data_IF_351595426525
#
_entry.id   IF_351595426525
#
_cell.length_a   1.000
_cell.length_b   1.000
_cell.length_c   1.000
_cell.angle_alpha   90.00
_cell.angle_beta   90.00
_cell.angle_gamma   90.00
#
_symmetry.space_group_name_H-M   'P 1'
#
loop_
_entity.id
_entity.type
_entity.pdbx_description
1 polymer ?
#
# COMPACT_ATOMS: atom_id res chain seq x y z
N UNK A 1 -17.17 -0.49 -5.20
CA UNK A 1 -16.13 -0.09 -6.05
C UNK A 1 -16.03 1.14 -5.15
N UNK A 2 -14.73 0.77 -4.98
CA UNK A 2 -13.98 2.10 -3.79
C UNK A 2 -12.28 2.74 -4.36
N UNK A 3 -12.59 3.71 -5.28
CA UNK A 3 -11.55 4.07 -5.60
C UNK A 3 -11.02 5.60 -4.65
N UNK A 4 -9.94 5.25 -3.99
CA UNK A 4 -9.20 6.34 -3.22
C UNK A 4 -8.43 7.46 -4.24
N UNK A 5 -8.59 8.34 -4.09
CA UNK A 5 -7.89 9.55 -4.64
C UNK A 5 -6.81 10.14 -3.43
N UNK A 6 -5.44 10.05 -3.86
CA UNK A 6 -4.62 10.45 -2.58
C UNK A 6 -4.42 11.63 -2.47
N UNK A 7 -4.31 12.10 -1.25
CA UNK A 7 -3.89 13.31 -0.71
C UNK A 7 -2.85 13.85 -0.30
N UNK A 8 -1.62 14.63 -0.90
CA UNK A 8 -0.61 14.66 0.02
C UNK A 8 -1.10 15.79 0.85
N UNK A 9 -0.40 16.47 2.14
CA UNK A 9 0.18 15.73 3.10
C UNK A 9 -0.51 14.56 3.36
N UNK A 10 -0.65 13.00 3.60
CA UNK A 10 -0.95 12.03 3.94
C UNK A 10 -0.23 12.01 5.83
N UNK A 11 -0.80 12.86 6.87
CA UNK A 11 -0.57 13.32 8.31
C UNK A 11 0.84 13.30 8.50
N UNK A 12 1.16 14.37 9.63
CA UNK A 12 2.06 14.74 10.03
C UNK A 12 2.36 12.90 11.29
N UNK A 13 3.68 12.70 11.24
CA UNK A 13 3.93 11.84 12.56
C UNK A 13 4.61 12.23 13.75
N UNK A 14 3.66 13.21 14.35
CA UNK A 14 3.75 13.59 15.30
C UNK A 14 2.31 14.34 16.15
N UNK A 15 1.56 13.14 16.82
CA UNK A 15 0.68 13.61 18.23
C UNK A 15 0.37 11.67 18.84
N UNK A 16 1.44 11.34 19.57
CA UNK A 16 0.89 10.60 20.57
C UNK A 16 1.31 11.36 21.77
N UNK A 17 0.18 12.48 22.44
CA UNK A 17 0.28 12.55 24.50
C UNK A 17 -0.87 12.78 24.02
N UNK A 18 -1.78 12.41 24.92
CA UNK A 18 -3.13 12.62 25.89
C UNK A 18 -2.60 12.40 27.21
N UNK A 19 -2.19 13.44 27.88
CA UNK A 19 -2.55 13.72 29.12
C UNK A 19 -4.01 13.74 29.72
N UNK A 20 -4.76 13.11 29.73
CA UNK A 20 -6.38 13.46 30.66
C UNK A 20 -6.21 12.35 32.18
N UNK A 21 -6.40 13.57 32.82
CA UNK A 21 -7.70 13.18 34.24
C UNK A 21 -8.07 12.03 33.75
N UNK A 22 -8.35 11.08 34.94
CA UNK A 22 -10.09 9.80 34.42
C UNK A 22 -9.58 9.10 33.58
N UNK A 23 -8.61 7.92 33.43
CA UNK A 23 -8.55 6.46 33.13
C UNK A 23 -9.82 5.89 32.40
N UNK A 24 -10.57 5.98 31.27
CA UNK A 24 -11.02 4.78 30.75
C UNK A 24 -10.37 4.78 29.86
N UNK A 25 -9.51 3.85 29.36
CA UNK A 25 -8.39 4.11 27.73
C UNK A 25 -9.24 3.41 27.29
N UNK A 26 -9.05 4.32 25.78
CA UNK A 26 -9.81 3.87 24.79
C UNK A 26 -8.83 3.34 24.06
N UNK A 27 -8.68 2.05 23.32
CA UNK A 27 -7.77 1.27 23.08
C UNK A 27 -7.82 1.73 21.60
N UNK A 28 -6.69 2.38 20.92
CA UNK A 28 -6.66 2.24 19.86
C UNK A 28 -6.28 1.14 19.39
N UNK A 29 -7.51 -0.16 19.13
CA UNK A 29 -7.01 -1.60 18.41
C UNK A 29 -5.83 -1.91 17.38
N UNK A 30 -4.37 -1.57 17.66
CA UNK A 30 -3.29 -1.92 16.97
C UNK A 30 -3.72 -3.66 16.96
N UNK A 31 -4.99 -4.62 17.06
CA UNK A 31 -5.29 -5.62 17.31
C UNK A 31 -6.54 -6.29 16.58
N UNK A 32 -6.67 -6.75 15.80
CA UNK A 32 -7.70 -7.58 15.13
C UNK A 32 -8.40 -8.21 16.06
N UNK A 33 -9.82 -8.30 15.42
CA UNK A 33 -10.70 -8.89 16.55
C UNK A 33 -10.16 -10.11 16.62
N UNK A 34 -9.62 -11.00 15.92
CA UNK A 34 -8.55 -12.42 16.42
C UNK A 34 -7.73 -12.31 17.44
N UNK A 35 -7.17 -11.15 17.92
CA UNK A 35 -6.06 -10.67 18.82
C UNK A 35 -4.44 -10.67 17.57
N UNK A 36 -4.61 -10.73 16.65
CA UNK A 36 -3.48 -9.92 15.54
C UNK A 36 -2.97 -8.76 14.79
N UNK A 37 -1.69 -8.80 15.23
CA UNK A 37 -1.41 -7.04 15.61
C UNK A 37 -2.07 -6.59 14.32
N UNK A 38 -2.45 -5.23 13.86
CA UNK A 38 -3.13 -4.70 12.61
C UNK A 38 -1.75 -3.89 12.10
N UNK A 39 -0.89 -4.00 13.27
CA UNK A 39 0.59 -2.87 12.78
C UNK A 39 1.20 -2.85 11.36
N UNK A 40 1.32 -4.05 11.02
CA UNK A 40 1.48 -4.28 9.60
C UNK A 40 0.90 -4.10 8.77
N UNK A 41 -0.30 -4.05 8.58
CA UNK A 41 -1.35 -3.71 7.44
C UNK A 41 -1.05 -2.26 7.49
N UNK A 42 -1.34 -1.21 8.63
CA UNK A 42 -1.06 -0.04 8.72
C UNK A 42 0.51 0.56 7.81
N UNK A 43 1.18 -0.25 8.16
CA UNK A 43 2.66 -0.32 7.39
C UNK A 43 2.30 -0.53 6.13
N UNK A 44 2.12 -1.26 5.48
CA UNK A 44 1.91 -2.12 4.26
C UNK A 44 1.07 -0.87 3.52
N UNK A 45 -0.31 -0.24 4.15
CA UNK A 45 -1.05 0.58 3.75
C UNK A 45 -0.33 2.05 3.67
N UNK A 46 0.19 2.28 3.94
CA UNK A 46 0.94 3.34 3.99
C UNK A 46 2.30 3.57 2.71
N UNK A 47 2.80 2.37 2.95
CA UNK A 47 3.69 2.24 1.66
C UNK A 47 2.85 2.19 0.47
N UNK A 48 1.59 1.79 0.31
CA UNK A 48 0.91 0.81 -0.65
C UNK A 48 0.30 2.57 -1.36
N UNK A 49 -0.12 3.81 -0.43
CA UNK A 49 -0.72 4.73 -0.64
C UNK A 49 0.64 5.38 -1.22
N UNK A 50 1.46 5.72 -0.59
CA UNK A 50 3.41 6.07 -1.13
C UNK A 50 3.51 6.01 -2.62
N UNK A 51 2.88 4.51 -3.08
CA UNK A 51 3.80 3.75 -4.03
C UNK A 51 5.58 3.85 -3.22
N UNK A 52 5.55 3.37 -2.30
CA UNK A 52 7.10 3.28 -1.90
C UNK A 52 6.96 1.60 -1.99
N UNK A 53 7.62 1.58 -2.83
CA UNK A 53 7.86 0.21 -3.46
C UNK A 53 9.00 -0.37 -3.03
N UNK A 54 9.82 0.71 -2.32
CA UNK A 54 11.19 -0.35 -1.90
C UNK A 54 10.83 -0.05 -0.59
N UNK A 55 10.25 0.50 0.04
CA UNK A 55 10.06 0.27 1.68
C UNK A 55 11.45 1.68 2.33
N UNK A 56 11.58 2.48 1.46
CA UNK A 56 12.80 3.19 2.34
C UNK A 56 11.90 4.48 2.17
N UNK A 57 10.82 4.53 1.94
CA UNK A 57 10.23 6.26 2.12
C UNK A 57 10.18 7.53 1.28
N UNK A 58 9.77 6.90 0.18
CA UNK A 58 10.84 7.22 -1.59
C UNK A 58 9.31 6.81 -1.97
N UNK A 59 8.73 7.74 -2.42
CA UNK A 59 7.31 7.44 -2.77
C UNK A 59 6.86 8.10 -4.08
N UNK A 60 6.05 7.31 -4.83
CA UNK A 60 5.89 6.71 -6.22
C UNK A 60 4.64 7.51 -6.70
N UNK A 61 4.00 8.76 -6.21
CA UNK A 61 2.65 8.77 -6.28
C UNK A 61 2.53 10.37 -6.20
N UNK A 62 1.08 10.82 -6.90
CA UNK A 62 0.99 12.41 -6.88
C UNK A 62 -0.32 12.37 -5.90
N UNK A 63 -0.98 13.49 -6.06
CA UNK A 63 -2.27 14.34 -5.98
C UNK A 63 -3.24 13.99 -6.66
N UNK A 64 -4.31 13.52 -6.48
CA UNK A 64 -5.43 13.15 -7.38
C UNK A 64 -5.12 11.45 -7.88
N UNK A 65 -3.42 10.93 -7.79
CA UNK A 65 -4.07 9.35 -8.40
C UNK A 65 -4.63 8.42 -7.96
N UNK A 66 -5.62 8.30 -8.52
CA UNK A 66 -6.24 6.94 -8.26
C UNK A 66 -5.83 5.80 -7.70
N UNK A 67 -6.70 4.96 -7.06
CA UNK A 67 -5.99 3.68 -6.92
C UNK A 67 -7.43 2.78 -5.98
N UNK A 68 -7.36 1.13 -6.10
CA UNK A 68 -8.35 0.83 -5.18
C UNK A 68 -7.49 -0.50 -4.68
N UNK A 69 -7.80 -0.85 -3.88
CA UNK A 69 -7.43 -0.99 -2.53
C UNK A 69 -8.45 -2.05 -2.08
N UNK A 70 -7.16 -3.86 -1.90
CA UNK A 70 -8.14 -4.61 -1.23
C UNK A 70 -6.85 -5.50 -0.24
N UNK A 71 -7.67 -6.48 0.71
CA UNK A 71 -6.68 -6.71 1.97
C UNK A 71 -6.57 -8.42 1.47
N UNK A 72 -5.49 -9.33 2.03
CA UNK A 72 -6.12 -11.10 2.15
C UNK A 72 -6.51 -11.73 2.71
N UNK A 73 -7.31 -10.49 3.94
CA UNK A 73 -8.02 -10.70 4.95
C UNK A 73 -9.61 -10.28 5.06
N UNK A 74 -10.00 -10.04 3.93
CA UNK A 74 -11.12 -9.96 2.98
C UNK A 74 -11.69 -8.44 4.19
N UNK A 75 -11.42 -7.98 4.42
CA UNK A 75 -11.83 -6.24 4.91
C UNK A 75 -12.10 -5.33 3.90
N UNK A 76 -11.81 -5.22 2.91
CA UNK A 76 -11.46 -4.52 1.95
C UNK A 76 -11.15 -5.48 0.91
N UNK A 77 -12.40 -5.70 -0.06
CA UNK A 77 -12.64 -6.47 -0.88
C UNK A 77 -11.94 -6.14 -2.28
N UNK A 78 -11.91 -6.57 -2.99
CA UNK A 78 -11.55 -6.37 -4.67
C UNK A 78 -12.73 -6.10 -5.56
N UNK A 79 -13.05 -5.37 -5.64
CA UNK A 79 -14.25 -4.83 -6.26
C UNK A 79 -13.70 -4.05 -7.66
N UNK A 80 -13.04 -4.77 -8.37
CA UNK A 80 -12.42 -3.79 -9.77
C UNK A 80 -13.11 -2.67 -10.47
N UNK A 81 -12.13 -1.52 -10.18
CA UNK A 81 -12.76 -0.41 -11.04
C UNK A 81 -12.55 -0.36 -12.72
N UNK A 82 -13.54 -0.24 -13.21
CA UNK A 82 -13.33 -0.20 -14.57
C UNK A 82 -11.76 0.74 -15.56
N UNK A 83 -10.92 -0.10 -16.12
CA UNK A 83 -10.23 0.16 -16.48
C UNK A 83 -8.80 0.65 -15.51
N UNK A 84 -8.80 -0.33 -14.62
CA UNK A 84 -7.52 -0.30 -13.64
C UNK A 84 -7.26 -1.69 -13.83
N UNK A 85 -5.83 -1.99 -13.86
CA UNK A 85 -5.09 -3.71 -13.74
C UNK A 85 -4.89 -3.74 -12.58
N UNK A 86 -4.17 -5.00 -12.32
CA UNK A 86 -3.12 -4.91 -10.72
C UNK A 86 -2.03 -4.61 -11.31
N UNK A 87 -1.73 -3.17 -9.97
CA UNK A 87 -0.23 -2.78 -9.72
C UNK A 87 0.93 -3.28 -8.70
N UNK A 88 0.09 -3.95 -7.76
CA UNK A 88 1.43 -4.33 -7.06
C UNK A 88 0.71 -5.20 -5.36
N UNK A 89 1.56 -5.91 -4.71
CA UNK A 89 1.09 -6.37 -4.00
C UNK A 89 2.28 -5.77 -2.78
N UNK A 90 1.71 -5.67 -1.39
CA UNK A 90 2.26 -4.99 -0.36
C UNK A 90 2.29 -5.76 0.81
N UNK A 91 3.47 -5.53 1.30
CA UNK A 91 3.97 -5.99 2.96
C UNK A 91 4.21 -4.55 3.50
N UNK A 92 4.89 -4.74 5.10
CA UNK A 92 5.59 -3.85 5.86
C UNK A 92 7.03 -3.25 5.47
N UNK A 93 7.23 -4.26 4.28
CA UNK A 93 8.74 -3.52 3.71
C UNK A 93 8.61 -3.09 2.33
N UNK A 94 7.68 -2.43 2.07
CA UNK A 94 7.23 -2.31 0.75
C UNK A 94 6.55 -3.43 -0.61
N UNK A 95 6.94 -2.90 -1.73
CA UNK A 95 6.02 -3.79 -2.34
C UNK A 95 6.76 -5.20 -2.29
N UNK A 96 5.61 -6.54 -1.98
CA UNK A 96 6.39 -7.87 -2.69
C UNK A 96 6.85 -7.75 -3.86
N UNK A 97 5.83 -7.67 -4.79
CA UNK A 97 6.01 -7.78 -6.07
C UNK A 97 5.51 -6.27 -6.71
N UNK A 98 5.82 -5.84 -7.98
CA UNK A 98 5.13 -5.23 -9.03
C UNK A 98 4.94 -5.52 -10.11
N UNK A 99 4.02 -5.40 -10.72
CA UNK A 99 3.08 -5.54 -12.09
C UNK A 99 3.11 -4.91 -12.92
N UNK A 100 2.77 -3.62 -12.94
CA UNK A 100 3.15 -2.26 -13.95
C UNK A 100 3.07 -1.29 -12.20
N UNK A 101 3.91 0.00 -12.77
CA UNK A 101 3.44 1.36 -11.66
C UNK A 101 2.52 2.21 -12.07
N UNK A 102 2.01 3.06 -11.28
CA UNK A 102 0.61 4.05 -11.37
C UNK A 102 0.93 5.41 -12.16
N UNK A 103 2.54 5.57 -12.03
CA UNK A 103 2.74 6.63 -13.11
C UNK A 103 3.27 6.51 -14.35
N UNK A 104 3.06 7.55 -15.21
CA UNK A 104 3.46 7.65 -16.44
C UNK A 104 5.02 8.04 -16.59
N UNK A 105 5.70 8.46 -15.75
CA UNK A 105 7.61 8.62 -15.60
C UNK A 105 7.90 7.63 -15.66
N UNK A 106 6.78 6.33 -14.89
CA UNK A 106 7.43 5.12 -14.44
C UNK A 106 7.39 3.96 -15.34
N UNK A 107 6.99 4.13 -16.87
CA UNK A 107 6.41 3.01 -17.36
C UNK A 107 6.94 1.96 -17.52
N UNK A 108 7.85 1.78 -17.00
CA UNK A 108 8.48 -0.07 -17.44
C UNK A 108 9.00 -0.32 -15.47
N UNK A 109 8.47 -1.50 -15.01
CA UNK A 109 8.73 -1.86 -13.59
C UNK A 109 9.92 -2.56 -13.25
N UNK A 110 11.12 -2.87 -14.53
CA UNK A 110 12.01 -3.00 -14.61
C UNK A 110 13.05 -1.60 -13.75
N UNK A 111 12.66 -0.68 -14.08
CA UNK A 111 13.58 0.59 -13.88
C UNK A 111 13.53 0.51 -11.89
N UNK A 112 12.49 -0.21 -11.32
CA UNK A 112 12.38 0.13 -10.17
C UNK A 112 13.78 -1.14 -9.41
N UNK A 113 14.10 -2.23 -9.87
CA UNK A 113 14.70 -3.16 -9.30
C UNK A 113 16.27 -2.34 -9.55
N UNK A 114 16.77 -1.24 -10.43
CA UNK A 114 18.03 -0.58 -10.01
C UNK A 114 18.18 0.52 -8.70
N UNK A 115 16.70 0.96 -7.96
CA UNK A 115 17.10 1.14 -7.21
C UNK A 115 16.81 0.18 -5.91
N UNK A 116 15.92 -0.95 -6.13
CA UNK A 116 15.33 -1.79 -5.27
C UNK A 116 15.63 -2.85 -5.23
N UNK A 117 16.97 -3.59 -5.62
CA UNK A 117 17.72 -4.66 -5.99
C UNK A 117 16.99 -5.81 -5.59
N UNK A 118 16.24 -5.86 -4.51
CA UNK A 118 15.17 -7.25 -3.83
C UNK A 118 13.77 -7.24 -4.64
N UNK A 119 13.54 -6.72 -5.60
CA UNK A 119 12.50 -6.45 -6.35
C UNK A 119 12.94 -7.07 -7.88
N UNK A 120 14.27 -7.74 -7.90
CA UNK A 120 14.46 -8.69 -9.15
C UNK A 120 14.24 -9.81 -9.37
N UNK A 121 13.19 -9.97 -10.36
CA UNK A 121 12.40 -11.11 -10.68
C UNK A 121 11.28 -11.46 -10.11
N UNK A 122 10.85 -10.19 -9.35
CA UNK A 122 9.57 -9.95 -8.96
C UNK A 122 8.60 -9.03 -9.37
N UNK A 123 9.13 -8.11 -10.22
CA UNK A 123 8.88 -7.60 -11.86
C UNK A 123 7.87 -7.87 -12.73
N UNK A 124 6.69 -7.37 -13.80
CA UNK A 124 5.94 -7.65 -14.54
C UNK A 124 5.50 -8.60 -14.56
N UNK A 125 5.00 -9.41 -15.68
CA UNK A 125 3.91 -10.52 -15.59
C UNK A 125 3.60 -11.27 -14.31
N UNK A 126 5.29 -11.20 -13.75
CA UNK A 126 5.11 -12.27 -12.41
C UNK A 126 4.34 -12.28 -11.47
N UNK A 127 4.19 -10.85 -11.19
CA UNK A 127 3.04 -10.20 -10.21
C UNK A 127 1.99 -10.12 -10.32
N UNK A 128 0.86 -10.85 -9.52
CA UNK A 128 -0.38 -11.19 -10.00
C UNK A 128 -0.96 -11.10 -8.21
N UNK A 129 -2.34 -11.27 -7.97
CA UNK A 129 -3.10 -11.25 -6.93
C UNK A 129 -2.27 -12.70 -6.05
N UNK A 130 -2.11 -13.52 -7.05
CA UNK A 130 -1.73 -15.06 -5.69
C UNK A 130 -0.09 -14.86 -5.25
N UNK A 131 0.38 -13.18 -5.38
CA UNK A 131 1.29 -12.98 -4.51
C UNK A 131 1.50 -13.39 -2.98
N UNK A 132 1.99 -13.48 -1.98
CA UNK A 132 2.27 -13.57 -0.95
C UNK A 132 2.39 -12.03 0.28
N UNK A 133 1.32 -11.49 0.02
CA UNK A 133 1.21 -10.08 0.85
C UNK A 133 -0.11 -10.21 1.71
N UNK A 134 0.27 -8.90 2.43
CA UNK A 134 -1.26 -8.55 3.62
C UNK A 134 -2.31 -7.42 2.41
N UNK A 135 -1.57 -6.78 1.73
CA UNK A 135 -2.60 -5.42 0.78
C UNK A 135 -1.89 -5.57 -0.31
N UNK A 136 -3.26 -5.10 -1.47
CA UNK A 136 -3.14 -5.46 -2.70
C UNK A 136 -3.37 -3.75 -3.60
N UNK A 137 -2.82 -3.72 -4.68
CA UNK A 137 -3.84 -2.49 -4.81
C UNK A 137 -4.15 -2.32 -6.98
N UNK A 138 -4.64 -2.13 -7.02
CA UNK A 138 -4.79 -1.72 -8.56
C UNK A 138 -5.27 -0.48 -9.45
N UNK A 139 -4.47 0.30 -10.30
CA UNK A 139 -4.41 1.45 -10.75
C UNK A 139 -4.46 1.49 -12.20
N UNK A 140 -4.46 2.64 -12.87
CA UNK A 140 -5.03 2.64 -14.32
C UNK A 140 -2.87 2.80 -14.75
N UNK A 141 -3.19 1.83 -15.95
CA UNK A 141 -1.38 1.31 -16.58
C UNK A 141 -1.99 2.51 -17.88
N UNK A 142 -0.54 2.96 -18.46
CA UNK A 142 -0.20 3.88 -19.10
C UNK A 142 0.65 2.98 -20.28
#
# INVERSE_FOLDING_TARGET
MKVLLIQFPLFEPDSVSLTQGNRQTIKVERIGCDGVSLAPYYQACVRLVRADYCGDGVGYTRNGTPIDVFDAIGIQRDEIAPGMTFEAAWGPDGAVCVRHPRLEELPNPETLVQQCPRLAGYVGERCDEAARALLFNRSFEH
#
